data_IF_400608867187
#
_entry.id   IF_400608867187
#
_cell.length_a   1.000
_cell.length_b   1.000
_cell.length_c   1.000
_cell.angle_alpha   90.00
_cell.angle_beta   90.00
_cell.angle_gamma   90.00
#
_symmetry.space_group_name_H-M   'P 1'
#
loop_
_entity.id
_entity.type
_entity.pdbx_description
1 polymer ?
#
# COMPACT_ATOMS: atom_id res chain seq x y z
N UNK A 1 29.59 -10.31 -8.58
CA UNK A 1 28.36 -10.58 -9.12
C UNK A 1 28.28 -12.06 -9.37
N UNK A 2 27.50 -12.70 -9.43
CA UNK A 2 27.62 -14.16 -9.63
C UNK A 2 26.74 -14.43 -10.45
N UNK A 3 26.68 -14.39 -11.66
CA UNK A 3 25.41 -14.90 -12.99
C UNK A 3 25.04 -16.27 -12.39
N UNK A 4 23.76 -16.49 -12.75
CA UNK A 4 23.42 -17.86 -12.88
C UNK A 4 23.44 -18.20 -14.43
N UNK A 5 23.50 -19.61 -14.90
CA UNK A 5 23.52 -19.85 -16.23
C UNK A 5 21.96 -20.63 -16.29
N UNK A 6 21.41 -20.59 -17.27
CA UNK A 6 20.36 -21.18 -18.09
C UNK A 6 20.94 -22.25 -19.02
N UNK A 7 20.90 -23.58 -19.24
CA UNK A 7 20.84 -24.55 -20.01
C UNK A 7 19.68 -24.80 -20.39
N UNK A 8 19.70 -24.55 -22.26
CA UNK A 8 18.46 -24.78 -23.13
C UNK A 8 18.88 -25.26 -24.44
N UNK A 9 17.83 -25.77 -25.30
CA UNK A 9 18.67 -26.46 -26.43
C UNK A 9 19.11 -25.67 -27.69
N UNK A 10 19.37 -24.16 -27.50
CA UNK A 10 19.67 -23.05 -28.55
C UNK A 10 20.93 -22.64 -27.37
N UNK A 11 21.52 -22.86 -26.28
CA UNK A 11 22.71 -22.81 -25.75
C UNK A 11 22.47 -22.47 -24.73
N UNK A 12 23.35 -21.49 -23.57
CA UNK A 12 23.27 -20.88 -22.62
C UNK A 12 22.91 -19.56 -22.65
N UNK A 13 21.63 -19.39 -21.81
CA UNK A 13 21.52 -17.64 -21.23
C UNK A 13 22.29 -17.46 -20.04
N UNK A 14 23.04 -16.35 -19.73
CA UNK A 14 23.46 -16.23 -18.55
C UNK A 14 22.57 -14.96 -17.94
N UNK A 15 21.49 -15.16 -17.01
CA UNK A 15 21.06 -14.50 -16.25
C UNK A 15 21.67 -13.65 -14.96
N UNK A 16 21.91 -12.47 -14.50
CA UNK A 16 22.20 -11.82 -13.39
C UNK A 16 21.22 -11.90 -12.35
N UNK A 17 22.04 -11.80 -11.23
CA UNK A 17 21.59 -11.80 -10.23
C UNK A 17 21.08 -10.57 -9.99
N UNK A 18 20.64 -9.89 -9.26
CA UNK A 18 20.11 -8.86 -8.31
C UNK A 18 20.20 -9.46 -7.16
N UNK A 19 21.18 -8.43 -6.23
CA UNK A 19 21.25 -9.06 -4.97
C UNK A 19 19.96 -7.92 -4.20
N UNK A 20 19.55 -8.69 -3.05
CA UNK A 20 18.86 -8.39 -1.69
C UNK A 20 19.85 -7.82 -0.86
N UNK A 21 18.99 -6.54 -0.16
CA UNK A 21 19.87 -6.16 1.15
C UNK A 21 19.58 -7.18 2.67
N UNK A 22 18.37 -7.85 2.53
CA UNK A 22 18.10 -8.38 3.14
C UNK A 22 17.42 -10.03 2.63
N UNK A 23 17.55 -11.18 3.14
CA UNK A 23 16.53 -12.14 1.74
C UNK A 23 17.38 -12.78 0.75
N UNK A 24 16.37 -13.49 0.08
CA UNK A 24 17.33 -14.12 -1.04
C UNK A 24 17.36 -13.00 -2.52
N UNK A 25 18.31 -13.29 -3.13
CA UNK A 25 18.25 -12.34 -4.28
C UNK A 25 17.37 -12.78 -5.22
N UNK A 26 17.31 -12.09 -5.98
CA UNK A 26 16.30 -12.33 -7.59
C UNK A 26 17.44 -12.74 -9.06
N UNK A 27 17.00 -13.64 -9.66
CA UNK A 27 17.34 -13.63 -11.08
C UNK A 27 16.23 -12.93 -12.00
N UNK A 28 17.51 -12.16 -12.43
CA UNK A 28 17.01 -11.17 -13.49
C UNK A 28 16.52 -12.64 -15.29
N UNK A 29 15.31 -12.63 -15.30
CA UNK A 29 14.56 -13.27 -16.18
C UNK A 29 14.13 -12.25 -17.50
N UNK A 30 14.41 -10.68 -17.19
CA UNK A 30 14.03 -10.09 -18.15
C UNK A 30 14.15 -10.76 -19.82
N UNK A 31 15.67 -11.14 -20.09
CA UNK A 31 15.58 -11.60 -21.34
C UNK A 31 15.64 -13.09 -22.17
N UNK A 32 14.98 -13.30 -20.96
CA UNK A 32 14.56 -14.95 -21.20
C UNK A 32 13.57 -15.29 -22.63
N UNK A 33 12.30 -14.68 -22.76
CA UNK A 33 11.58 -14.55 -23.98
C UNK A 33 12.38 -14.47 -25.14
N UNK A 34 13.05 -13.50 -25.10
CA UNK A 34 13.28 -12.97 -26.04
C UNK A 34 14.86 -13.77 -26.73
N UNK A 35 15.48 -14.28 -25.79
CA UNK A 35 16.76 -15.01 -25.82
C UNK A 35 16.29 -16.32 -26.34
N UNK A 36 15.38 -17.36 -25.48
CA UNK A 36 14.90 -18.42 -25.50
C UNK A 36 14.40 -19.01 -26.44
N UNK A 37 13.21 -18.15 -26.47
CA UNK A 37 11.64 -18.59 -26.71
C UNK A 37 10.41 -19.24 -25.70
N UNK A 38 11.46 -19.34 -24.47
CA UNK A 38 10.49 -19.55 -23.00
C UNK A 38 9.86 -18.33 -22.23
N UNK A 39 9.14 -19.00 -21.27
CA UNK A 39 8.51 -18.11 -20.17
C UNK A 39 8.86 -18.54 -19.15
N UNK A 40 8.56 -18.64 -17.94
CA UNK A 40 8.18 -19.23 -16.18
C UNK A 40 7.33 -19.33 -16.40
N UNK A 41 6.62 -20.27 -16.16
CA UNK A 41 5.26 -20.81 -15.33
C UNK A 41 5.22 -21.11 -14.00
N UNK A 42 4.46 -20.01 -13.06
CA UNK A 42 4.79 -20.08 -11.68
C UNK A 42 3.70 -19.74 -11.40
N UNK A 43 2.76 -20.05 -11.17
CA UNK A 43 0.96 -20.58 -10.76
C UNK A 43 1.06 -19.64 -9.19
N UNK A 44 0.90 -18.67 -9.20
CA UNK A 44 0.44 -17.44 -7.81
C UNK A 44 1.75 -16.65 -7.84
N UNK A 45 2.42 -16.39 -8.51
CA UNK A 45 3.85 -16.45 -8.16
C UNK A 45 4.73 -16.22 -6.72
N UNK A 46 4.35 -17.72 -7.08
CA UNK A 46 5.05 -18.18 -5.50
C UNK A 46 6.43 -17.93 -5.07
N UNK A 47 7.21 -18.11 -6.62
CA UNK A 47 8.58 -17.63 -6.83
C UNK A 47 8.98 -16.50 -7.35
N UNK A 48 8.15 -16.09 -7.85
CA UNK A 48 8.46 -14.40 -8.49
C UNK A 48 8.51 -13.00 -7.67
N UNK A 49 9.42 -12.43 -7.69
CA UNK A 49 9.86 -11.01 -6.99
C UNK A 49 9.43 -9.97 -8.84
N UNK A 50 8.09 -9.58 -8.00
CA UNK A 50 7.77 -8.65 -9.43
C UNK A 50 8.30 -6.56 -9.01
N UNK A 51 8.47 -6.72 -7.83
CA UNK A 51 9.05 -5.73 -7.69
C UNK A 51 10.19 -5.04 -6.23
N UNK A 52 10.93 -4.56 -6.93
CA UNK A 52 12.09 -3.67 -5.39
C UNK A 52 11.23 -3.10 -5.10
N UNK A 53 11.54 -3.55 -3.24
CA UNK A 53 10.37 -2.52 -2.23
C UNK A 53 11.45 -2.26 -0.82
N UNK A 54 11.50 -1.61 -0.67
CA UNK A 54 12.28 -1.08 0.38
C UNK A 54 11.19 0.07 1.87
N UNK A 55 9.53 -0.93 2.13
CA UNK A 55 9.09 -0.70 2.68
C UNK A 55 9.01 -1.49 3.60
N UNK A 56 9.16 -2.76 3.92
CA UNK A 56 8.73 -3.85 4.38
C UNK A 56 9.33 -5.37 4.05
N UNK A 57 10.09 -6.07 5.23
CA UNK A 57 11.03 -6.81 5.20
C UNK A 57 10.20 -8.45 5.77
N UNK A 58 9.93 -9.31 5.62
CA UNK A 58 9.39 -10.33 5.71
C UNK A 58 9.79 -11.95 5.89
N UNK A 59 10.42 -12.39 7.20
CA UNK A 59 10.74 -13.44 7.20
C UNK A 59 9.77 -14.28 7.64
N UNK A 60 9.01 -15.17 7.24
CA UNK A 60 8.22 -16.24 7.61
C UNK A 60 8.85 -17.65 8.48
N UNK A 61 9.66 -18.29 8.47
CA UNK A 61 10.05 -18.73 9.09
C UNK A 61 10.74 -18.11 10.00
N UNK A 62 12.04 -17.22 10.09
CA UNK A 62 12.18 -16.75 11.18
C UNK A 62 11.33 -16.10 12.18
N UNK A 63 10.01 -15.45 11.62
CA UNK A 63 8.79 -15.08 12.58
C UNK A 63 9.43 -13.17 12.39
N UNK A 64 10.15 -12.65 11.22
CA UNK A 64 10.95 -11.43 11.12
C UNK A 64 9.43 -10.66 10.30
N UNK A 65 9.04 -9.40 10.84
CA UNK A 65 8.64 -8.45 10.31
C UNK A 65 9.01 -7.22 10.58
N UNK A 66 9.46 -6.13 9.77
CA UNK A 66 10.19 -4.56 10.00
C UNK A 66 9.58 -3.77 8.61
N UNK A 67 9.24 -2.81 9.07
CA UNK A 67 8.92 -1.71 8.67
C UNK A 67 10.19 -0.60 8.42
N UNK A 68 10.64 -0.64 7.25
CA UNK A 68 11.99 0.41 7.26
C UNK A 68 12.85 0.21 7.86
N UNK A 69 12.58 -1.15 8.54
CA UNK A 69 13.92 -1.90 9.02
C UNK A 69 13.56 -1.86 10.25
N UNK A 70 12.75 -1.13 11.28
CA UNK A 70 12.04 -1.52 12.40
C UNK A 70 11.53 -2.70 12.44
N UNK A 71 11.89 -3.31 13.94
CA UNK A 71 10.92 -4.39 14.49
C UNK A 71 9.66 -3.94 14.81
N UNK A 72 8.67 -4.46 14.22
CA UNK A 72 7.24 -4.64 14.56
C UNK A 72 6.52 -4.32 16.01
N UNK A 73 7.99 -5.18 16.81
CA UNK A 73 6.97 -5.31 18.40
C UNK A 73 7.43 -3.66 18.53
N UNK A 74 8.44 -3.18 18.06
CA UNK A 74 9.09 -1.85 18.67
C UNK A 74 8.03 -0.72 18.55
N UNK A 75 7.72 -1.01 17.05
CA UNK A 75 6.92 -0.11 16.57
C UNK A 75 5.12 -0.04 17.29
N UNK A 76 4.49 -1.33 17.43
CA UNK A 76 3.46 -1.40 18.08
C UNK A 76 3.46 -1.25 19.84
N UNK A 77 4.61 -1.33 20.51
CA UNK A 77 5.18 -0.72 21.82
C UNK A 77 5.44 0.76 21.71
N UNK A 78 6.03 1.23 21.08
CA UNK A 78 6.21 2.67 21.57
C UNK A 78 5.42 3.86 20.12
N UNK A 79 5.30 3.48 19.10
CA UNK A 79 4.81 4.61 18.06
C UNK A 79 3.61 4.41 18.45
N UNK A 80 2.63 5.72 17.88
CA UNK A 80 1.92 6.03 17.62
C UNK A 80 1.08 5.25 15.53
N UNK A 81 0.22 5.16 15.24
CA UNK A 81 -0.40 4.80 13.67
C UNK A 81 -0.29 5.95 13.01
N UNK A 82 0.44 7.72 13.42
CA UNK A 82 0.62 8.49 12.65
C UNK A 82 2.34 8.10 12.42
N UNK A 83 2.99 7.81 13.63
CA UNK A 83 4.18 7.82 13.11
C UNK A 83 5.08 6.77 12.41
N UNK A 84 3.91 5.57 12.50
CA UNK A 84 4.20 4.75 11.80
C UNK A 84 3.47 4.70 10.25
N UNK A 85 2.51 5.43 9.80
CA UNK A 85 2.18 5.84 8.73
C UNK A 85 3.19 6.94 8.04
N UNK A 86 3.87 7.55 8.49
CA UNK A 86 4.85 8.83 8.13
C UNK A 86 6.13 7.98 8.18
N UNK A 87 6.15 6.80 8.57
CA UNK A 87 7.70 5.90 8.37
C UNK A 87 7.44 5.06 7.06
N UNK A 88 6.26 4.84 7.00
CA UNK A 88 6.07 3.72 5.91
C UNK A 88 5.96 4.68 4.46
N UNK A 89 5.53 5.74 4.61
CA UNK A 89 5.52 7.11 3.51
C UNK A 89 6.85 7.77 2.89
N UNK A 90 7.66 8.00 4.40
CA UNK A 90 8.84 8.96 3.80
C UNK A 90 9.96 8.29 4.12
N UNK A 91 9.94 6.84 4.56
CA UNK A 91 11.04 6.05 4.55
C UNK A 91 12.21 6.86 6.38
N UNK A 92 11.17 7.48 7.07
CA UNK A 92 12.19 7.98 8.16
C UNK A 92 11.16 8.58 9.38
N UNK A 93 11.61 8.16 10.52
CA UNK A 93 10.65 8.66 11.90
C UNK A 93 10.32 10.34 11.86
N UNK A 94 8.94 10.49 12.37
CA UNK A 94 9.21 12.22 12.41
C UNK A 94 9.33 12.67 12.65
N UNK A 95 10.51 14.01 12.44
CA UNK A 95 10.90 15.00 13.71
C UNK A 95 9.12 15.08 14.62
N UNK A 96 9.21 15.91 16.02
CA UNK A 96 8.17 16.66 16.62
C UNK A 96 6.97 17.64 15.74
N UNK A 97 8.05 18.29 15.23
CA UNK A 97 7.44 18.88 14.10
C UNK A 97 7.10 18.48 12.90
N UNK A 98 7.17 17.81 12.48
CA UNK A 98 7.48 17.18 11.59
C UNK A 98 5.87 16.10 11.40
N UNK A 99 5.75 15.52 12.59
CA UNK A 99 4.32 15.00 13.48
C UNK A 99 3.45 15.91 13.66
N UNK A 100 3.41 16.93 14.44
CA UNK A 100 2.47 18.06 14.42
C UNK A 100 1.81 18.29 13.01
N UNK A 101 2.72 18.84 12.48
CA UNK A 101 2.30 19.15 10.82
C UNK A 101 0.98 17.89 9.87
N UNK A 102 2.02 16.65 10.14
CA UNK A 102 1.05 15.74 9.56
C UNK A 102 0.29 15.57 9.87
N UNK A 103 0.24 15.13 11.00
CA UNK A 103 -1.41 15.49 12.34
C UNK A 103 -2.17 16.17 11.75
N UNK A 104 -1.81 17.54 11.70
CA UNK A 104 -3.01 19.01 11.41
C UNK A 104 -3.68 18.66 10.34
N UNK A 105 -2.34 18.39 9.11
CA UNK A 105 -3.03 18.13 7.62
C UNK A 105 -3.66 17.14 7.62
N UNK A 106 -3.83 16.00 8.30
CA UNK A 106 -4.58 14.52 8.29
C UNK A 106 -6.42 15.16 9.06
N UNK A 107 -5.90 15.95 10.38
CA UNK A 107 -7.37 16.38 11.16
C UNK A 107 -8.12 17.31 10.32
N UNK A 108 -7.41 18.14 9.49
CA UNK A 108 -8.34 19.42 9.27
C UNK A 108 -9.35 18.79 7.74
N UNK A 109 -8.87 17.25 7.28
CA UNK A 109 -9.37 16.65 6.36
C UNK A 109 -10.24 15.35 6.31
N UNK A 110 -10.65 15.48 7.96
CA UNK A 110 -11.51 14.11 8.33
C UNK A 110 -13.39 14.39 8.16
N UNK A 111 -13.68 15.52 7.77
CA UNK A 111 -14.93 15.97 7.36
C UNK A 111 -15.13 15.05 6.30
N UNK A 112 -16.22 14.71 5.51
CA UNK A 112 -16.52 13.93 3.97
C UNK A 112 -17.46 15.50 3.92
N UNK A 113 -17.41 15.50 2.51
CA UNK A 113 -18.46 16.43 1.24
C UNK A 113 -19.60 15.72 2.19
N UNK A 114 -20.71 16.75 1.86
CA UNK A 114 -22.27 16.48 3.07
C UNK A 114 -23.13 15.76 1.76
N UNK A 115 -22.70 16.22 0.36
CA UNK A 115 -23.36 15.15 -0.88
C UNK A 115 -22.83 13.60 -0.22
N UNK A 116 -22.05 13.41 -0.12
CA UNK A 116 -21.56 11.60 0.28
C UNK A 116 -22.19 11.12 1.75
N UNK A 117 -22.72 12.59 2.31
CA UNK A 117 -24.39 11.77 3.17
C UNK A 117 -25.24 11.28 2.56
N UNK A 118 -25.74 11.58 1.92
CA UNK A 118 -26.60 11.75 0.63
C UNK A 118 -26.39 10.17 0.15
N UNK A 119 -24.97 9.96 -0.11
CA UNK A 119 -24.85 8.55 -0.96
C UNK A 119 -24.64 7.34 -0.12
N UNK A 120 -24.41 7.23 0.78
CA UNK A 120 -24.95 6.87 2.41
C UNK A 120 -26.75 6.19 2.36
N UNK A 121 -27.02 6.98 2.58
CA UNK A 121 -28.50 6.88 2.56
C UNK A 121 -28.77 5.74 1.52
N UNK A 122 -28.75 6.18 0.76
CA UNK A 122 -28.82 5.15 -0.38
C UNK A 122 -28.70 3.62 -0.85
N UNK A 123 -27.88 3.48 0.49
CA UNK A 123 -27.81 2.05 0.75
C UNK A 123 -28.47 1.12 1.09
N UNK A 124 -29.55 -0.12 1.70
CA UNK A 124 -29.96 -0.78 2.06
C UNK A 124 -29.30 -0.91 3.69
N UNK A 125 -30.43 -0.53 4.35
CA UNK A 125 -30.29 -0.50 6.25
C UNK A 125 -29.03 -2.25 6.38
N UNK A 126 -29.60 -2.97 6.02
CA UNK A 126 -28.71 -4.35 6.33
C UNK A 126 -27.47 -4.54 5.05
N UNK A 127 -27.11 -3.38 4.61
CA UNK A 127 -26.11 -3.40 3.64
C UNK A 127 -24.47 -4.32 4.26
N UNK A 128 -23.84 -5.50 3.83
CA UNK A 128 -22.61 -5.73 4.84
C UNK A 128 -21.59 -4.27 4.81
N UNK A 129 -20.62 -3.69 5.55
CA UNK A 129 -19.91 -2.90 6.20
C UNK A 129 -19.14 -2.24 5.07
N UNK A 130 -18.21 -4.12 4.69
CA UNK A 130 -17.24 -3.36 3.86
C UNK A 130 -17.69 -3.82 2.00
N UNK A 131 -18.78 -3.90 1.77
CA UNK A 131 -19.56 -3.35 0.70
C UNK A 131 -20.02 -1.53 0.47
N UNK A 132 -20.49 -1.36 1.62
CA UNK A 132 -20.26 0.29 1.52
C UNK A 132 -19.38 0.98 1.93
N UNK A 133 -18.46 0.42 2.44
CA UNK A 133 -16.92 1.13 2.42
C UNK A 133 -16.21 1.16 0.96
N UNK A 134 -16.09 -0.14 0.47
CA UNK A 134 -15.73 -0.13 -1.01
C UNK A 134 -16.34 0.66 -2.03
N UNK A 135 -17.51 0.84 -1.65
CA UNK A 135 -18.49 1.79 -2.65
C UNK A 135 -18.06 2.79 -2.59
N UNK A 136 -18.18 3.49 -1.06
CA UNK A 136 -17.73 4.89 -0.69
C UNK A 136 -16.35 5.41 -1.16
N UNK A 137 -15.09 4.48 -0.74
CA UNK A 137 -13.73 4.79 -1.63
C UNK A 137 -13.25 5.12 -2.71
N UNK A 138 -14.90 4.05 -4.14
CA UNK A 138 -14.53 4.45 -5.16
C UNK A 138 -15.31 5.75 -5.54
N UNK A 139 -16.55 6.06 -4.77
CA UNK A 139 -16.98 7.61 -5.16
C UNK A 139 -16.36 8.95 -4.67
N UNK A 140 -15.18 8.71 -3.77
CA UNK A 140 -14.09 10.02 -3.58
C UNK A 140 -13.55 10.37 -4.76
N UNK A 141 -13.54 9.33 -5.72
CA UNK A 141 -12.94 10.25 -7.15
C UNK A 141 -13.53 10.69 -7.79
N UNK A 142 -14.98 10.84 -7.81
CA UNK A 142 -15.94 11.55 -8.62
C UNK A 142 -16.26 13.41 -7.32
N UNK A 143 -15.95 12.69 -6.39
CA UNK A 143 -16.33 14.13 -5.41
C UNK A 143 -14.66 15.39 -4.70
N UNK A 144 -13.32 14.48 -5.04
CA UNK A 144 -12.37 14.87 -5.57
C UNK A 144 -11.10 15.29 -6.19
N UNK A 145 -11.94 15.61 -7.27
CA UNK A 145 -11.41 15.35 -8.96
C UNK A 145 -10.09 16.15 -8.99
N UNK A 146 -10.10 17.29 -7.65
CA UNK A 146 -8.50 18.45 -8.30
C UNK A 146 -7.39 17.15 -7.62
N UNK A 147 -7.37 16.05 -7.35
CA UNK A 147 -6.22 15.09 -7.13
C UNK A 147 -5.92 14.55 -7.63
N UNK A 148 -6.61 14.21 -8.81
CA UNK A 148 -6.28 13.02 -9.70
C UNK A 148 -5.32 12.54 -10.40
N UNK A 149 -3.85 13.52 -10.99
CA UNK A 149 -2.93 12.96 -11.17
C UNK A 149 -1.80 12.35 -11.10
N UNK A 150 -1.52 11.32 -11.22
CA UNK A 150 -0.59 10.48 -10.64
C UNK A 150 0.74 10.96 -10.70
N UNK A 151 1.02 11.08 -11.66
CA UNK A 151 2.49 11.74 -11.71
C UNK A 151 3.03 13.17 -10.93
N UNK A 152 1.67 13.83 -10.71
CA UNK A 152 2.18 15.29 -9.98
C UNK A 152 2.43 14.97 -8.09
N UNK A 153 3.43 15.15 -7.83
CA UNK A 153 4.00 14.52 -6.13
C UNK A 153 2.91 15.40 -5.33
N UNK A 154 2.53 16.39 -5.46
CA UNK A 154 1.72 17.41 -4.50
C UNK A 154 0.22 16.61 -4.88
N UNK A 155 -0.36 16.33 -6.17
CA UNK A 155 -1.25 15.65 -5.99
C UNK A 155 -2.14 14.01 -4.96
N UNK A 156 -0.50 13.51 -5.32
CA UNK A 156 -0.25 12.02 -4.40
C UNK A 156 0.01 12.47 -3.34
N UNK A 157 0.38 13.56 -2.59
CA UNK A 157 0.64 13.76 -1.21
C UNK A 157 -1.01 13.77 -0.56
N UNK A 158 -1.21 14.55 -1.50
CA UNK A 158 -2.93 15.43 -0.66
C UNK A 158 -4.19 14.21 -0.68
N UNK A 159 -3.76 13.57 -2.05
CA UNK A 159 -4.82 12.53 -2.20
C UNK A 159 -4.45 11.34 -0.86
N UNK A 160 -2.91 10.85 -0.70
CA UNK A 160 -2.54 9.82 0.35
C UNK A 160 -3.40 10.68 1.66
N UNK A 161 -3.06 11.92 2.10
CA UNK A 161 -3.60 12.27 2.97
C UNK A 161 -5.57 12.05 3.50
N UNK A 162 -5.74 12.56 1.95
CA UNK A 162 -7.27 12.43 2.07
C UNK A 162 -7.95 11.47 2.27
N UNK A 163 -7.35 10.39 1.96
CA UNK A 163 -7.99 8.85 2.12
C UNK A 163 -7.32 8.63 3.91
N UNK A 164 -6.11 8.81 4.36
CA UNK A 164 -5.69 8.20 5.42
C UNK A 164 -6.84 9.32 6.69
N UNK A 165 -7.30 10.25 6.41
CA UNK A 165 -7.88 11.28 6.65
C UNK A 165 -9.75 10.67 6.90
N UNK A 166 -10.02 10.74 5.42
CA UNK A 166 -11.30 10.33 5.28
C UNK A 166 -11.99 8.67 5.59
N UNK A 167 -11.03 7.29 5.51
CA UNK A 167 -11.53 6.18 5.21
C UNK A 167 -11.58 5.71 6.79
N UNK A 168 -11.22 5.91 8.22
CA UNK A 168 -11.78 6.24 8.97
C UNK A 168 -13.55 7.15 9.61
N UNK A 169 -13.84 7.63 9.12
CA UNK A 169 -15.17 8.64 8.83
C UNK A 169 -15.99 7.60 7.90
N UNK A 170 -15.35 7.18 6.57
CA UNK A 170 -16.01 6.14 6.02
C UNK A 170 -16.58 5.12 6.89
N UNK A 171 -15.58 4.54 7.38
CA UNK A 171 -16.26 3.08 8.02
C UNK A 171 -16.52 3.52 9.25
N UNK A 172 -16.97 4.29 10.52
CA UNK A 172 -17.92 4.75 10.92
C UNK A 172 -19.09 4.81 10.53
N UNK A 173 -19.39 5.29 9.08
CA UNK A 173 -20.94 5.85 8.73
C UNK A 173 -20.90 4.22 8.37
N UNK A 174 -20.09 3.84 7.73
CA UNK A 174 -20.44 1.65 7.52
C UNK A 174 -21.20 1.54 7.94
N UNK A 175 -20.64 0.67 9.49
CA UNK A 175 -20.88 1.28 10.72
C UNK A 175 -22.23 1.56 11.22
N UNK A 176 -22.60 2.81 11.39
CA UNK A 176 -23.83 3.57 11.93
C UNK A 176 -25.06 3.04 11.04
N UNK A 177 -24.46 2.82 9.58
CA UNK A 177 -25.44 2.60 8.79
C UNK A 177 -25.94 0.87 8.99
N UNK A 178 -24.96 0.10 9.55
CA UNK A 178 -25.92 -1.52 9.55
C UNK A 178 -26.60 -1.32 10.71
N UNK A 179 -26.10 -0.80 11.80
CA UNK A 179 -27.22 -0.82 12.57
C UNK A 179 -28.32 0.08 12.69
N UNK A 180 -28.40 0.54 11.40
CA UNK A 180 -29.70 1.55 11.53
C UNK A 180 -29.56 3.36 12.63
N UNK A 181 -28.72 3.23 13.01
CA UNK A 181 -28.03 4.25 13.42
C UNK A 181 -28.28 5.65 13.05
N UNK A 182 -28.11 7.44 13.18
CA UNK A 182 -28.11 7.75 12.30
C UNK A 182 -26.74 8.24 12.29
N UNK A 183 -26.20 8.72 11.29
CA UNK A 183 -25.22 9.10 10.67
C UNK A 183 -24.29 10.59 10.91
#
# INVERSE_FOLDING_TARGET
MTDVKLDHPGGQLSMPVRPAVEGPGGIDVSALLKETGYVTLDQGFVNTASCASAITYIDGDAGILRYRGFPIEQLAGKASFLEVSYLLIHDALPTPAQLAEFGDKIRVHTLLQEEMRAFFSGFPRDAHPMAVLSSAVTALSTFYQDALEPTDPEQVEISGIRLMAKLPTIAAYAYKKSIGHPL
#
